data_IF_816052195049
#
_entry.id   IF_816052195049
#
_cell.length_a   1.000
_cell.length_b   1.000
_cell.length_c   1.000
_cell.angle_alpha   90.00
_cell.angle_beta   90.00
_cell.angle_gamma   90.00
#
_symmetry.space_group_name_H-M   'P 1'
#
loop_
_entity.id
_entity.type
_entity.pdbx_description
1 polymer ?
#
# COMPACT_ATOMS: atom_id res chain seq x y z
N UNK A 1 -2.55 -16.99 -7.62
CA UNK A 1 -2.17 -15.47 -8.65
C UNK A 1 -1.74 -15.10 -7.26
N UNK A 2 -0.37 -14.32 -7.14
CA UNK A 2 -0.35 -13.51 -6.42
C UNK A 2 -0.71 -11.95 -6.66
N UNK A 3 -1.35 -11.81 -5.50
CA UNK A 3 -1.47 -9.84 -5.29
C UNK A 3 -0.51 -9.43 -5.39
N UNK A 4 -0.41 -7.85 -5.55
CA UNK A 4 0.49 -6.68 -5.61
C UNK A 4 -0.15 -5.96 -5.34
N UNK A 5 0.06 -4.70 -4.59
CA UNK A 5 -0.24 -3.17 -4.94
C UNK A 5 -0.36 -2.79 -6.16
N UNK A 6 0.51 -3.61 -7.50
CA UNK A 6 0.40 -3.13 -8.93
C UNK A 6 -1.44 -3.22 -9.19
N UNK A 7 -1.84 -4.50 -8.74
CA UNK A 7 -3.29 -4.88 -9.46
C UNK A 7 -4.49 -4.31 -8.92
N UNK A 8 -5.69 -4.56 -9.27
CA UNK A 8 -6.89 -3.62 -8.57
C UNK A 8 -7.29 -4.32 -7.24
N UNK A 9 -7.73 -3.81 -6.52
CA UNK A 9 -8.49 -4.36 -5.15
C UNK A 9 -9.35 -5.19 -5.25
N UNK A 10 -10.24 -5.63 -6.61
CA UNK A 10 -11.22 -6.18 -6.69
C UNK A 10 -10.39 -7.54 -7.14
N UNK A 11 -9.24 -7.76 -7.43
CA UNK A 11 -8.82 -9.32 -7.38
C UNK A 11 -8.19 -9.85 -6.07
N UNK A 12 -7.94 -8.83 -4.99
CA UNK A 12 -7.93 -9.18 -3.53
C UNK A 12 -8.85 -10.16 -3.53
N UNK A 13 -8.90 -11.62 -2.52
CA UNK A 13 -9.51 -12.48 -1.91
C UNK A 13 -10.53 -11.68 -1.02
N UNK A 14 -12.22 -11.69 -1.11
CA UNK A 14 -13.00 -10.99 -0.56
C UNK A 14 -13.02 -11.19 0.84
N UNK A 15 -11.92 -11.81 2.00
CA UNK A 15 -12.01 -11.93 3.25
C UNK A 15 -11.01 -10.82 3.26
N UNK A 16 -10.04 -10.17 2.61
CA UNK A 16 -8.99 -9.70 2.93
C UNK A 16 -9.29 -8.05 2.76
N UNK A 17 -10.06 -8.30 1.27
CA UNK A 17 -10.70 -6.93 0.24
C UNK A 17 -11.10 -6.09 1.77
N UNK A 18 -12.33 -5.94 2.77
CA UNK A 18 -12.61 -4.75 3.39
C UNK A 18 -11.73 -4.52 4.65
N UNK A 19 -10.57 -4.72 4.51
CA UNK A 19 -9.54 -4.18 5.18
C UNK A 19 -8.53 -2.93 4.61
N UNK A 20 -8.64 -3.08 2.86
CA UNK A 20 -8.37 -2.02 2.53
C UNK A 20 -9.30 -1.28 1.75
N UNK A 21 -10.71 -1.58 1.69
CA UNK A 21 -11.63 -0.65 2.05
C UNK A 21 -12.07 0.22 2.99
N UNK A 22 -11.71 -0.51 4.04
CA UNK A 22 -12.23 0.65 5.53
C UNK A 22 -10.72 1.80 5.54
N UNK A 23 -9.92 0.69 5.54
CA UNK A 23 -8.22 1.89 5.23
C UNK A 23 -8.29 3.13 4.32
N UNK A 24 -8.97 2.66 2.92
CA UNK A 24 -8.95 3.75 2.21
C UNK A 24 -10.09 4.55 2.35
N UNK A 25 -11.57 4.24 2.77
CA UNK A 25 -12.50 5.54 3.47
C UNK A 25 -11.55 5.77 4.45
N UNK A 26 -11.19 5.52 5.90
CA UNK A 26 -9.90 6.42 6.85
C UNK A 26 -9.29 7.42 6.36
N UNK A 27 -8.74 6.84 4.98
CA UNK A 27 -7.56 7.89 4.27
C UNK A 27 -8.37 9.00 3.42
N UNK A 28 -9.39 9.01 3.03
CA UNK A 28 -10.35 9.55 2.28
C UNK A 28 -11.10 10.46 3.36
N UNK A 29 -11.10 10.49 4.39
CA UNK A 29 -12.48 11.49 4.86
C UNK A 29 -11.49 11.94 5.89
N UNK A 30 -10.43 11.22 6.43
CA UNK A 30 -9.38 11.91 7.29
C UNK A 30 -8.55 13.33 5.97
N UNK A 31 -7.87 12.53 4.76
CA UNK A 31 -7.66 14.26 3.85
C UNK A 31 -8.88 14.81 3.31
N UNK A 32 -10.24 14.40 3.43
CA UNK A 32 -11.28 15.37 3.12
C UNK A 32 -11.30 16.32 4.36
N UNK A 33 -11.71 15.75 5.28
CA UNK A 33 -11.41 16.97 6.60
C UNK A 33 -10.61 18.02 7.41
N UNK A 34 -9.40 17.39 6.64
CA UNK A 34 -7.92 17.96 6.77
C UNK A 34 -7.47 18.81 5.67
N UNK A 35 -8.38 20.18 5.23
CA UNK A 35 -8.19 20.92 4.44
C UNK A 35 -7.32 21.79 5.01
N UNK A 36 -6.44 22.15 3.85
CA UNK A 36 -5.78 23.21 4.43
C UNK A 36 -5.61 24.57 3.66
N UNK A 37 -5.71 24.86 5.29
CA UNK A 37 -6.95 26.69 5.38
C UNK A 37 -5.50 27.70 5.71
N UNK A 38 -5.16 28.68 5.13
CA UNK A 38 -4.37 29.41 5.47
C UNK A 38 -5.34 30.58 5.96
N UNK A 39 -4.84 31.04 6.72
CA UNK A 39 -5.31 32.87 6.98
C UNK A 39 -4.29 33.23 7.37
N UNK A 40 -4.98 34.68 7.55
CA UNK A 40 -3.67 36.03 7.45
C UNK A 40 -4.12 36.46 9.09
N UNK A 41 -3.12 36.62 9.66
CA UNK A 41 -3.04 36.99 11.48
C UNK A 41 -1.91 37.94 11.42
N UNK A 42 -2.37 38.91 11.98
CA UNK A 42 -0.83 40.22 12.55
C UNK A 42 0.21 39.16 12.51
N UNK A 43 1.32 40.45 12.04
CA UNK A 43 3.03 39.83 12.56
C UNK A 43 2.89 39.97 13.53
N UNK A 44 3.67 39.05 14.70
CA UNK A 44 3.87 39.01 15.97
C UNK A 44 4.58 40.33 16.29
N UNK A 45 5.69 40.57 15.70
CA UNK A 45 6.32 41.81 16.29
C UNK A 45 5.86 42.79 16.30
N UNK A 46 6.02 43.44 17.41
CA UNK A 46 5.81 45.65 17.37
C UNK A 46 6.04 46.55 15.93
N UNK A 47 7.26 46.63 15.53
CA UNK A 47 7.62 46.99 14.43
C UNK A 47 7.14 46.42 13.21
N UNK A 48 6.26 45.82 13.22
CA UNK A 48 5.41 44.68 12.08
C UNK A 48 3.53 45.05 12.35
N UNK A 49 3.64 46.34 12.80
CA UNK A 49 2.44 46.45 13.01
C UNK A 49 1.66 47.13 11.73
N UNK A 50 0.87 46.91 11.18
CA UNK A 50 -0.05 46.54 10.09
C UNK A 50 0.52 45.26 9.04
N UNK A 51 1.47 44.65 8.96
CA UNK A 51 1.78 43.57 8.44
C UNK A 51 1.10 41.97 8.49
N UNK A 52 0.54 41.17 7.63
CA UNK A 52 -0.10 40.59 8.04
C UNK A 52 0.79 39.01 7.42
N UNK A 53 0.80 38.17 8.04
CA UNK A 53 1.29 36.97 7.93
C UNK A 53 0.55 35.54 7.27
N UNK A 54 0.82 34.82 6.71
CA UNK A 54 0.21 33.41 6.80
C UNK A 54 0.80 32.56 7.59
N UNK A 55 -0.77 32.22 8.26
CA UNK A 55 -0.30 31.04 9.33
C UNK A 55 -1.52 30.11 8.95
N UNK A 56 -0.94 28.35 8.86
CA UNK A 56 -1.77 27.42 8.36
C UNK A 56 -2.83 27.34 9.64
N UNK A 57 -4.11 27.27 9.75
CA UNK A 57 -4.92 26.84 10.84
C UNK A 57 -5.54 25.48 10.73
N UNK A 58 -5.39 25.01 9.40
CA UNK A 58 -5.95 22.94 9.24
C UNK A 58 -4.48 22.81 8.43
N UNK A 59 -3.41 22.12 9.40
CA UNK A 59 -2.48 21.64 8.30
C UNK A 59 -3.25 19.97 7.35
N UNK A 60 -2.38 19.76 6.17
CA UNK A 60 -2.50 18.46 6.01
C UNK A 60 -2.19 17.33 7.14
N UNK A 61 -2.94 16.10 6.71
CA UNK A 61 -2.27 15.35 7.39
C UNK A 61 -1.12 14.56 7.29
N UNK A 62 -0.48 14.13 8.40
CA UNK A 62 0.72 13.73 8.20
C UNK A 62 1.26 13.04 7.14
N UNK A 63 0.80 11.57 6.87
CA UNK A 63 0.47 10.85 5.63
C UNK A 63 0.53 11.34 4.25
N UNK A 64 -0.33 12.51 4.35
CA UNK A 64 -0.19 12.88 3.09
C UNK A 64 0.65 13.90 2.64
N UNK A 65 1.42 14.84 3.54
CA UNK A 65 2.52 15.37 3.51
C UNK A 65 3.42 14.51 3.17
N UNK A 66 4.05 13.06 3.73
CA UNK A 66 4.94 12.32 3.10
C UNK A 66 5.20 11.78 1.99
N UNK A 67 3.28 11.81 1.92
CA UNK A 67 3.31 11.25 0.63
C UNK A 67 3.66 12.23 -0.76
N UNK A 68 3.49 13.74 -0.78
CA UNK A 68 3.37 15.03 -1.19
C UNK A 68 4.98 15.20 -1.22
N UNK A 69 5.88 14.58 0.18
CA UNK A 69 6.88 15.38 -0.68
C UNK A 69 7.69 14.17 -1.02
N UNK A 70 7.53 12.57 -0.81
CA UNK A 70 8.14 11.83 -1.40
C UNK A 70 7.75 11.73 -2.86
N UNK A 71 6.84 12.22 -3.49
CA UNK A 71 6.36 12.61 -5.07
C UNK A 71 6.39 13.32 -5.68
N UNK A 72 7.12 13.76 -6.87
CA UNK A 72 7.11 15.26 -7.58
C UNK A 72 5.48 15.20 -7.86
N UNK A 73 4.98 16.70 -7.75
CA UNK A 73 3.87 17.01 -8.57
C UNK A 73 2.61 15.80 -7.72
N UNK A 74 2.29 15.17 -6.71
CA UNK A 74 1.18 14.95 -5.91
C UNK A 74 0.42 15.89 -5.47
N UNK A 75 -0.97 15.76 -6.13
CA UNK A 75 -1.77 16.29 -6.71
C UNK A 75 -3.80 16.06 -5.31
N UNK A 76 -3.79 16.82 -4.54
CA UNK A 76 -4.66 16.30 -3.65
C UNK A 76 -6.31 16.00 -4.38
N UNK A 77 -6.51 17.07 -5.24
CA UNK A 77 -7.99 16.49 -6.06
C UNK A 77 -7.67 15.01 -7.03
N UNK A 78 -6.34 14.40 -7.36
CA UNK A 78 -6.35 13.15 -7.80
C UNK A 78 -5.85 12.20 -6.80
N UNK A 79 -5.64 12.65 -5.53
CA UNK A 79 -5.36 11.50 -4.27
C UNK A 79 -6.96 11.27 -3.87
N UNK A 80 -8.01 12.48 -3.76
CA UNK A 80 -9.23 12.21 -3.64
C UNK A 80 -9.80 11.69 -4.60
N UNK A 81 -9.95 11.64 -6.20
CA UNK A 81 -10.40 10.64 -6.76
C UNK A 81 -9.82 9.19 -6.68
N UNK A 82 -8.69 9.28 -6.46
CA UNK A 82 -7.61 7.76 -6.59
C UNK A 82 -8.88 6.76 -5.37
N UNK A 83 -8.59 7.36 -4.32
CA UNK A 83 -9.61 6.84 -3.09
C UNK A 83 -10.82 6.27 -3.23
N UNK A 84 -11.66 7.67 -3.74
CA UNK A 84 -13.01 7.12 -4.33
C UNK A 84 -12.84 5.72 -5.21
N UNK A 85 -12.07 5.97 -6.22
CA UNK A 85 -12.09 4.84 -6.71
C UNK A 85 -12.20 3.33 -6.31
N UNK A 86 -10.86 3.39 -5.54
CA UNK A 86 -10.41 2.02 -4.30
C UNK A 86 -11.74 1.70 -3.34
N UNK A 87 -12.45 2.59 -3.25
CA UNK A 87 -13.33 2.35 -2.22
C UNK A 87 -14.66 1.50 -2.80
N UNK A 88 -14.71 2.54 -4.39
CA UNK A 88 -15.62 1.66 -5.14
C UNK A 88 -15.41 0.78 -5.72
N UNK A 89 -14.42 -0.16 -5.48
CA UNK A 89 -13.64 -1.38 -6.23
C UNK A 89 -13.55 -0.89 -7.92
N UNK A 90 -13.07 0.48 -8.61
CA UNK A 90 -13.09 1.26 -9.76
C UNK A 90 -11.48 1.11 -9.72
N UNK A 91 -10.48 1.11 -8.75
CA UNK A 91 -9.47 1.53 -9.11
C UNK A 91 -8.81 0.18 -10.28
N UNK A 92 -7.49 1.18 -11.19
CA UNK A 92 -7.29 0.66 -11.92
C UNK A 92 -5.73 -0.56 -11.69
N UNK A 93 -5.22 -1.42 -12.81
CA UNK A 93 -4.11 -1.85 -12.31
C UNK A 93 -3.23 -0.86 -13.09
N UNK A 94 -1.73 -0.84 -12.53
CA UNK A 94 -0.87 0.01 -12.69
C UNK A 94 -0.11 -0.45 -13.86
N UNK A 95 -0.48 -0.18 -14.83
CA UNK A 95 0.19 -0.33 -16.19
C UNK A 95 0.75 1.00 -17.08
N UNK A 96 0.33 2.33 -16.38
CA UNK A 96 0.99 3.40 -17.11
C UNK A 96 0.69 4.68 -15.92
N UNK A 97 1.49 5.69 -16.32
CA UNK A 97 1.20 6.87 -15.28
C UNK A 97 0.01 7.27 -14.75
N UNK A 98 -1.13 7.34 -15.73
CA UNK A 98 -2.47 7.75 -15.44
C UNK A 98 -3.12 7.03 -14.10
N UNK A 99 -2.46 5.77 -13.69
CA UNK A 99 -2.75 5.23 -12.10
C UNK A 99 -2.04 5.13 -11.17
N UNK A 100 -1.05 6.18 -11.42
CA UNK A 100 -0.02 6.16 -10.42
C UNK A 100 -0.71 6.40 -9.41
N UNK A 101 -1.83 6.99 -9.31
CA UNK A 101 -2.38 7.62 -7.99
C UNK A 101 -3.02 6.07 -7.04
N UNK A 102 -3.47 5.14 -7.81
CA UNK A 102 -4.39 4.18 -7.31
C UNK A 102 -3.25 3.15 -6.84
N UNK A 103 -2.13 3.22 -7.35
CA UNK A 103 -0.85 2.18 -7.09
C UNK A 103 -0.43 2.51 -5.63
N UNK A 104 -0.16 4.42 -5.64
CA UNK A 104 0.22 4.72 -4.49
C UNK A 104 -0.23 4.40 -3.41
N UNK A 105 -1.60 4.64 -3.28
CA UNK A 105 -2.61 4.87 -2.33
C UNK A 105 -3.05 3.29 -2.38
N UNK A 106 -2.85 2.53 -2.79
CA UNK A 106 -2.84 0.41 -2.83
C UNK A 106 -1.27 -0.09 -2.09
N UNK A 107 -0.39 0.50 -2.18
CA UNK A 107 1.02 0.56 -1.59
C UNK A 107 1.21 1.39 -0.03
N UNK A 108 0.33 2.27 0.24
CA UNK A 108 0.40 3.08 1.30
C UNK A 108 -0.57 1.91 2.48
N UNK A 109 -1.81 1.91 1.62
CA UNK A 109 -2.78 1.21 2.40
C UNK A 109 -2.21 -0.14 3.17
N UNK A 110 -1.78 -1.06 2.01
CA UNK A 110 -0.86 -2.16 2.40
C UNK A 110 0.39 -2.15 2.77
N UNK A 111 1.11 -1.20 3.14
CA UNK A 111 2.24 -0.73 3.97
C UNK A 111 1.75 -1.07 5.64
N UNK A 112 0.61 -0.08 5.74
CA UNK A 112 -0.01 0.60 6.93
C UNK A 112 -1.07 -1.15 7.74
N UNK A 113 -1.29 -1.84 6.74
CA UNK A 113 -2.08 -3.14 6.95
C UNK A 113 -0.78 -3.66 7.77
N UNK A 114 0.16 -4.03 7.27
CA UNK A 114 1.44 -5.47 7.24
C UNK A 114 1.89 -4.61 8.42
N UNK A 115 2.71 -3.31 8.29
CA UNK A 115 3.54 -2.67 8.76
C UNK A 115 3.07 -2.55 10.30
N UNK A 116 1.59 -1.89 10.26
CA UNK A 116 1.40 -1.07 11.34
C UNK A 116 2.04 0.56 10.95
N UNK A 117 1.35 2.24 11.60
CA UNK A 117 1.97 2.88 11.49
C UNK A 117 1.53 3.57 12.83
N UNK A 118 2.33 5.41 12.47
CA UNK A 118 2.10 6.08 14.04
C UNK A 118 0.91 7.10 13.32
N UNK A 119 0.19 7.16 13.89
CA UNK A 119 -0.88 8.81 14.11
C UNK A 119 -0.33 9.97 14.27
N UNK A 120 -0.89 10.83 13.97
CA UNK A 120 -0.34 12.52 14.02
C UNK A 120 -0.13 12.55 15.59
N UNK A 121 -0.94 11.95 16.36
CA UNK A 121 -1.01 11.81 17.97
C UNK A 121 0.30 11.05 18.64
N UNK A 122 0.95 10.37 17.58
CA UNK A 122 2.10 9.31 17.98
C UNK A 122 1.79 8.20 18.25
N UNK A 123 0.31 7.78 18.55
CA UNK A 123 -0.06 6.62 18.80
C UNK A 123 0.36 5.66 17.69
N UNK A 124 0.75 4.27 18.52
CA UNK A 124 1.34 3.24 17.28
C UNK A 124 -0.44 2.86 17.35
N UNK A 125 -0.78 2.35 15.84
CA UNK A 125 -1.66 1.58 15.19
C UNK A 125 -0.57 0.15 14.96
N UNK A 126 -0.84 -1.21 15.56
CA UNK A 126 -0.44 -2.40 15.12
C UNK A 126 -1.00 -2.25 13.67
N UNK A 127 -0.08 -3.66 13.23
CA UNK A 127 -0.43 -4.69 11.69
C UNK A 127 -1.67 -5.00 12.13
N UNK A 128 -2.28 -5.34 11.14
CA UNK A 128 -3.72 -6.02 10.92
C UNK A 128 -3.12 -7.57 10.64
N UNK A 129 -2.93 -8.62 11.83
CA UNK A 129 -2.61 -9.88 11.74
C UNK A 129 -3.24 -10.31 10.70
N UNK A 130 -4.38 -10.09 10.73
CA UNK A 130 -4.93 -11.40 9.82
C UNK A 130 -4.43 -10.76 7.91
N UNK A 131 -4.58 -9.42 7.48
CA UNK A 131 -4.04 -9.05 6.09
C UNK A 131 -2.06 -9.81 5.86
N UNK A 132 -1.62 -9.24 7.13
CA UNK A 132 -0.25 -9.71 7.34
C UNK A 132 0.12 -11.27 7.10
N UNK A 133 -0.70 -12.03 7.90
CA UNK A 133 -0.42 -13.46 7.93
C UNK A 133 -1.13 -13.93 6.54
N UNK A 134 -1.86 -13.28 5.97
CA UNK A 134 -2.60 -13.88 4.56
C UNK A 134 -1.35 -13.56 3.15
N UNK A 135 -0.69 -12.37 3.75
CA UNK A 135 0.75 -12.06 2.45
C UNK A 135 1.91 -12.79 2.81
N UNK A 136 2.24 -13.08 4.09
CA UNK A 136 3.44 -14.00 4.64
C UNK A 136 3.20 -15.38 4.38
N UNK A 137 2.04 -16.19 4.55
CA UNK A 137 2.07 -17.18 3.81
C UNK A 137 1.94 -17.62 2.72
N UNK A 138 1.62 -16.66 1.52
CA UNK A 138 1.94 -16.55 -0.03
C UNK A 138 3.24 -16.11 -0.26
N UNK A 139 3.78 -15.72 0.74
CA UNK A 139 5.63 -15.25 0.66
C UNK A 139 6.28 -16.84 0.43
N UNK A 140 5.76 -17.42 1.58
CA UNK A 140 6.60 -18.71 1.85
C UNK A 140 6.19 -20.22 1.18
N UNK A 141 4.74 -19.87 0.68
CA UNK A 141 4.32 -20.97 -0.78
C UNK A 141 5.63 -20.96 -1.68
N UNK A 142 5.69 -19.73 -1.89
CA UNK A 142 6.41 -18.82 -3.20
C UNK A 142 8.27 -19.24 -3.35
N UNK A 143 8.47 -19.21 -1.64
CA UNK A 143 9.84 -19.37 -1.49
C UNK A 143 10.45 -20.69 -1.41
N UNK A 144 9.17 -21.78 -1.28
CA UNK A 144 9.40 -23.44 -0.93
C UNK A 144 9.19 -23.40 -2.67
N UNK A 145 8.20 -23.54 -3.35
CA UNK A 145 8.35 -23.65 -5.14
C UNK A 145 9.28 -23.50 -6.02
N UNK A 146 10.35 -22.31 -5.40
CA UNK A 146 11.55 -21.77 -5.94
C UNK A 146 12.57 -23.02 -5.57
N UNK A 147 12.34 -24.04 -4.31
CA UNK A 147 13.33 -24.56 -3.77
C UNK A 147 13.17 -26.38 -4.46
N UNK A 148 12.38 -26.09 -5.06
CA UNK A 148 12.15 -27.64 -5.98
C UNK A 148 12.98 -27.36 -7.20
N UNK A 149 13.47 -27.34 -7.67
CA UNK A 149 14.63 -27.29 -9.25
C UNK A 149 15.75 -28.52 -9.03
N UNK A 150 15.83 -29.24 -8.19
CA UNK A 150 16.97 -30.01 -7.63
C UNK A 150 17.05 -31.56 -6.94
N UNK A 151 15.45 -31.80 -7.26
CA UNK A 151 15.46 -33.45 -6.80
C UNK A 151 14.83 -34.73 -8.25
N UNK A 152 14.82 -33.85 -9.20
CA UNK A 152 13.79 -34.78 -10.30
C UNK A 152 14.80 -34.64 -11.54
N UNK A 153 16.65 -34.50 -11.12
CA UNK A 153 17.17 -35.26 -12.48
C UNK A 153 18.17 -35.87 -12.34
N UNK A 154 18.13 -37.53 -12.85
CA UNK A 154 18.71 -38.72 -12.13
C UNK A 154 18.96 -39.66 -11.25
N UNK A 155 17.36 -39.92 -11.43
CA UNK A 155 16.96 -41.79 -11.60
C UNK A 155 16.44 -42.19 -12.76
N UNK A 156 17.31 -41.62 -13.58
CA UNK A 156 17.21 -43.08 -14.35
C UNK A 156 17.82 -44.19 -14.15
N UNK A 157 16.47 -45.30 -14.23
CA UNK A 157 16.62 -46.08 -13.67
C UNK A 157 17.24 -47.54 -14.82
N UNK A 158 18.59 -47.38 -14.27
CA UNK A 158 19.24 -48.63 -15.32
C UNK A 158 18.64 -50.11 -14.63
N UNK A 159 17.23 -50.44 -15.46
CA UNK A 159 17.16 -51.51 -15.69
C UNK A 159 18.07 -52.38 -16.58
N UNK A 160 19.15 -52.75 -15.92
CA UNK A 160 20.00 -53.53 -16.96
C UNK A 160 19.65 -54.62 -16.44
N UNK A 161 19.13 -55.57 -16.97
CA UNK A 161 18.93 -57.04 -17.98
C UNK A 161 20.50 -57.62 -16.72
N UNK A 162 19.35 -58.89 -16.03
CA UNK A 162 19.92 -60.07 -15.67
C UNK A 162 19.31 -60.98 -16.35
N UNK A 163 19.73 -61.44 -17.57
CA UNK A 163 19.52 -62.48 -18.45
C UNK A 163 20.86 -63.13 -18.64
N UNK A 164 21.52 -64.32 -17.71
CA UNK A 164 22.14 -65.13 -18.42
C UNK A 164 22.94 -65.85 -16.78
N UNK A 165 22.33 -66.76 -16.62
CA UNK A 165 22.65 -67.56 -15.39
C UNK A 165 22.81 -69.05 -16.51
N UNK A 166 23.99 -69.81 -16.59
CA UNK A 166 23.95 -71.22 -17.47
C UNK A 166 23.99 -72.23 -16.28
N UNK A 167 23.26 -73.35 -16.67
CA UNK A 167 22.78 -74.30 -15.70
C UNK A 167 24.51 -74.95 -14.91
#
# INVERSE_FOLDING_TARGET
>A
MIWSPKKEIAKLPEEIKPYYLSEAEYLFEDLRNNKLKIVLIPAPRKIHQMHMIRVLENPNPFWYKELYSSNNHFRRDRSIKSLIRIIEKKDKEFKNIKYKYDFVYRELIHDRLINGFDDEKGNKIYPNNKVKYFFEEISYQNSLEKLIPFCNSDFETETKYFDDVPF
#
